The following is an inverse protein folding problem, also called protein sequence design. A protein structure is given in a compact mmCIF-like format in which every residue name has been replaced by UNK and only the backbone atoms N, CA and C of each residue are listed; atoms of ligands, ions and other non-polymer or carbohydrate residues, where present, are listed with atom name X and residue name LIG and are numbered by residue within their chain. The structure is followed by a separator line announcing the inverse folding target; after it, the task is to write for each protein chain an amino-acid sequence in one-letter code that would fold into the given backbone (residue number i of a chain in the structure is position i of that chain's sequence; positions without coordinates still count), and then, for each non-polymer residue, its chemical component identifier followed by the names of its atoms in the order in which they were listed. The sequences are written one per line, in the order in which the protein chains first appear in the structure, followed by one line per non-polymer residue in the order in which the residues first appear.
data_IF_441469335754
#
_entry.id   IF_441469335754
#
_cell.length_a   1.000
_cell.length_b   1.000
_cell.length_c   1.000
_cell.angle_alpha   90.00
_cell.angle_beta   90.00
_cell.angle_gamma   90.00
#
_symmetry.space_group_name_H-M   'P 1'
#
loop_
_entity.id
_entity.type
_entity.pdbx_description
1 polymer ?
#
# COMPACT_ATOMS: atom_id res chain seq x y z
N UNK A 1 31.75 4.29 -20.25
CA UNK A 1 31.01 2.95 -19.80
C UNK A 1 29.68 4.26 -18.58
N UNK A 2 28.94 4.66 -18.63
CA UNK A 2 28.09 5.02 -17.99
C UNK A 2 27.32 3.43 -16.99
N UNK A 3 27.71 4.21 -15.95
CA UNK A 3 27.43 2.84 -14.56
C UNK A 3 25.61 2.70 -14.42
N UNK A 4 24.62 1.64 -14.69
CA UNK A 4 23.66 1.81 -14.68
C UNK A 4 23.10 2.30 -13.02
N UNK A 5 22.64 3.17 -12.98
CA UNK A 5 22.00 3.74 -11.59
C UNK A 5 21.54 2.72 -11.02
N UNK A 6 21.82 2.43 -9.13
CA UNK A 6 21.47 1.66 -8.81
C UNK A 6 20.26 1.48 -8.35
N UNK A 7 19.34 2.45 -8.59
CA UNK A 7 17.75 2.17 -8.30
C UNK A 7 17.54 1.48 -9.34
N UNK A 8 18.06 1.00 -10.84
CA UNK A 8 17.56 0.72 -12.07
C UNK A 8 17.73 -1.08 -11.87
N UNK A 9 19.04 -0.80 -11.01
CA UNK A 9 19.50 -2.89 -10.65
C UNK A 9 18.46 -3.06 -9.74
N UNK A 10 18.30 -2.30 -9.24
CA UNK A 10 17.64 -2.65 -7.19
C UNK A 10 16.06 -3.11 -8.26
N UNK A 11 15.85 -2.27 -9.23
CA UNK A 11 14.20 -2.55 -9.62
C UNK A 11 13.90 -3.79 -10.81
N UNK A 12 15.19 -4.25 -11.35
CA UNK A 12 15.45 -5.36 -11.82
C UNK A 12 15.40 -6.15 -11.35
N UNK A 13 16.15 -6.52 -9.89
CA UNK A 13 15.94 -7.33 -8.80
C UNK A 13 14.93 -7.75 -8.22
N UNK A 14 14.13 -7.11 -7.81
CA UNK A 14 12.88 -7.15 -7.50
C UNK A 14 11.71 -7.31 -8.19
N UNK A 15 11.78 -6.76 -9.52
CA UNK A 15 10.72 -7.48 -10.77
C UNK A 15 10.97 -8.79 -10.71
N UNK A 16 12.39 -9.40 -10.87
CA UNK A 16 12.85 -10.43 -10.56
C UNK A 16 12.41 -11.48 -9.54
N UNK A 17 12.69 -11.06 -8.21
CA UNK A 17 12.37 -11.64 -7.36
C UNK A 17 10.90 -11.83 -7.12
N UNK A 18 9.77 -11.10 -7.68
CA UNK A 18 8.79 -11.67 -7.81
C UNK A 18 7.91 -12.15 -8.38
N UNK A 19 8.76 -12.74 -9.58
CA UNK A 19 8.01 -13.52 -10.75
C UNK A 19 7.62 -14.52 -9.88
N UNK A 20 6.68 -15.64 -11.16
CA UNK A 20 6.12 -16.99 -10.18
C UNK A 20 7.01 -17.93 -9.93
N UNK A 21 6.81 -18.52 -8.70
CA UNK A 21 7.76 -19.44 -8.01
C UNK A 21 9.02 -18.99 -7.35
N UNK A 22 9.17 -17.51 -7.05
CA UNK A 22 10.32 -16.72 -6.84
C UNK A 22 9.80 -16.22 -5.23
N UNK A 23 11.29 -16.08 -4.50
CA UNK A 23 10.38 -15.76 -3.21
C UNK A 23 9.76 -14.88 -2.52
N UNK A 24 9.73 -13.57 -3.49
CA UNK A 24 8.93 -12.26 -3.13
C UNK A 24 7.30 -12.26 -4.08
N UNK A 25 7.13 -13.63 -4.81
CA UNK A 25 6.40 -13.33 -5.50
C UNK A 25 4.74 -13.86 -3.98
N UNK A 26 3.63 -13.31 -4.37
CA UNK A 26 2.26 -13.06 -2.99
C UNK A 26 2.27 -14.97 -2.85
N UNK A 27 2.12 -15.95 -3.55
CA UNK A 27 2.07 -16.93 -3.49
C UNK A 27 3.51 -17.89 -3.11
N UNK A 28 3.89 -17.16 -2.64
CA UNK A 28 5.46 -18.10 -2.87
C UNK A 28 5.16 -18.56 -1.51
N UNK A 29 5.77 -19.73 -0.74
CA UNK A 29 5.82 -19.93 0.90
C UNK A 29 6.49 -18.75 1.83
N UNK A 30 6.83 -18.03 1.24
CA UNK A 30 7.58 -16.72 2.32
C UNK A 30 6.17 -15.21 2.14
N UNK A 31 5.36 -16.01 1.63
CA UNK A 31 3.72 -14.88 2.08
C UNK A 31 4.09 -14.79 3.67
N UNK A 32 3.47 -13.66 3.95
CA UNK A 32 3.53 -13.15 5.12
C UNK A 32 1.78 -13.61 5.50
N UNK A 33 1.26 -13.55 4.47
CA UNK A 33 -0.23 -14.35 4.20
C UNK A 33 -0.53 -15.67 4.77
N UNK A 34 0.23 -16.55 4.59
CA UNK A 34 0.36 -17.49 5.01
C UNK A 34 1.05 -17.73 5.73
N UNK A 35 2.72 -17.37 6.35
CA UNK A 35 2.97 -17.47 7.14
C UNK A 35 2.35 -17.18 8.54
N UNK A 36 1.70 -16.11 8.84
CA UNK A 36 0.63 -15.72 9.94
C UNK A 36 -0.55 -16.04 9.77
N UNK A 37 -1.29 -16.89 9.25
CA UNK A 37 -2.51 -17.46 8.99
C UNK A 37 -3.13 -17.57 9.82
N UNK A 38 -2.12 -18.23 10.92
CA UNK A 38 -2.69 -19.09 12.65
C UNK A 38 -2.64 -17.83 13.52
N UNK A 39 -1.98 -16.63 12.99
CA UNK A 39 -1.69 -15.82 13.78
C UNK A 39 -2.51 -14.67 14.78
N UNK A 40 -3.41 -15.38 15.72
CA UNK A 40 -4.82 -14.66 16.45
C UNK A 40 -3.82 -13.06 16.88
N UNK A 41 -2.53 -13.07 16.99
CA UNK A 41 -2.32 -11.24 17.33
C UNK A 41 -2.35 -10.36 16.27
N UNK A 42 -1.53 -10.89 15.05
CA UNK A 42 -1.92 -10.48 13.53
C UNK A 42 -3.31 -9.71 13.34
N UNK A 43 -3.90 -10.93 13.27
CA UNK A 43 -5.61 -10.95 13.18
C UNK A 43 -6.38 -9.73 13.64
N UNK A 44 -6.20 -9.74 15.26
CA UNK A 44 -6.57 -8.48 15.65
C UNK A 44 -5.98 -6.88 15.12
N UNK A 45 -4.66 -6.99 15.31
CA UNK A 45 -3.84 -6.04 15.20
C UNK A 45 -4.29 -5.30 13.07
N UNK A 46 -4.85 -6.28 12.31
CA UNK A 46 -5.38 -6.03 11.21
C UNK A 46 -6.48 -5.68 11.07
N UNK A 47 -7.34 -5.87 11.89
CA UNK A 47 -8.76 -5.39 12.53
C UNK A 47 -9.00 -4.12 12.89
N UNK A 48 -8.15 -4.01 14.13
CA UNK A 48 -7.61 -2.30 14.72
C UNK A 48 -7.39 -1.68 13.60
N UNK A 49 -6.32 -1.99 12.64
CA UNK A 49 -5.88 -0.84 11.24
C UNK A 49 -7.05 -0.42 10.45
N UNK A 50 -7.85 -1.96 10.21
CA UNK A 50 -8.45 -1.63 9.13
C UNK A 50 -9.82 -0.83 9.51
N UNK A 51 -10.29 -0.73 11.13
CA UNK A 51 -11.19 -0.28 11.35
C UNK A 51 -10.48 1.24 11.49
N UNK A 52 -9.52 1.46 12.55
CA UNK A 52 -8.56 2.98 12.65
C UNK A 52 -9.19 3.57 10.75
N UNK A 53 -8.56 3.15 9.60
CA UNK A 53 -8.50 3.23 8.38
C UNK A 53 -9.48 3.64 8.01
N UNK A 54 -10.94 3.09 8.45
CA UNK A 54 -12.31 3.24 7.88
C UNK A 54 -12.79 4.96 8.29
N UNK A 55 -12.22 4.66 9.93
CA UNK A 55 -12.48 5.65 10.42
C UNK A 55 -11.85 7.46 9.96
N UNK A 56 -10.86 7.33 9.10
CA UNK A 56 -10.59 8.22 8.73
C UNK A 56 -11.31 9.47 7.77
N UNK A 57 -12.11 8.87 7.47
CA UNK A 57 -13.53 9.59 6.54
C UNK A 57 -14.53 8.82 5.98
N UNK A 58 -15.21 9.39 6.21
CA UNK A 58 -17.07 8.53 5.99
C UNK A 58 -17.35 9.35 4.56
N UNK A 59 -16.85 8.80 3.10
CA UNK A 59 -17.58 8.90 1.99
C UNK A 59 -19.06 9.09 1.81
N UNK A 60 -19.21 10.15 1.06
CA UNK A 60 -20.66 10.37 0.71
C UNK A 60 -21.76 9.49 0.18
N UNK A 61 -22.55 8.92 0.43
CA UNK A 61 -23.39 8.05 -0.12
C UNK A 61 -24.66 8.49 -1.12
N UNK A 62 -24.48 9.16 -1.34
CA UNK A 62 -25.74 10.00 -2.57
C UNK A 62 -25.74 9.19 -3.82
N UNK A 63 -25.28 7.89 -3.82
CA UNK A 63 -25.45 7.34 -4.79
C UNK A 63 -25.03 7.25 -6.43
N UNK A 64 -23.73 8.54 -6.08
CA UNK A 64 -23.15 8.65 -7.46
C UNK A 64 -21.74 7.85 -7.18
N UNK A 65 -21.44 6.73 -7.11
CA UNK A 65 -20.20 5.77 -6.58
C UNK A 65 -18.89 5.98 -7.95
N UNK A 66 -18.18 6.98 -8.45
CA UNK A 66 -16.91 7.14 -9.07
C UNK A 66 -16.20 6.52 -7.98
N UNK A 67 -14.83 5.48 -8.74
CA UNK A 67 -13.66 5.17 -8.34
C UNK A 67 -12.85 5.64 -8.93
N UNK A 68 -11.88 6.34 -8.74
CA UNK A 68 -10.27 6.86 -9.62
C UNK A 68 -9.31 6.02 -8.90
N UNK A 69 -8.85 5.19 -9.92
CA UNK A 69 -8.02 4.45 -10.09
C UNK A 69 -6.15 5.28 -10.91
N UNK A 70 -5.11 5.49 -10.16
CA UNK A 70 -4.62 6.33 -10.43
C UNK A 70 -3.21 5.21 -10.68
N UNK A 71 -2.42 4.56 -11.69
CA UNK A 71 -1.13 4.28 -11.83
C UNK A 71 0.11 4.74 -12.39
N UNK A 72 0.94 4.34 -12.35
CA UNK A 72 2.21 5.00 -12.42
C UNK A 72 3.53 4.91 -11.96
N UNK A 73 4.66 4.76 -12.24
CA UNK A 73 5.84 4.86 -11.44
C UNK A 73 6.17 5.17 -9.88
N UNK A 74 6.76 5.11 -9.08
CA UNK A 74 7.48 6.09 -8.00
C UNK A 74 7.25 7.42 -8.08
N UNK A 75 6.95 8.42 -7.68
CA UNK A 75 7.64 9.60 -8.28
C UNK A 75 6.98 10.49 -9.57
N UNK A 76 6.36 9.46 -9.97
CA UNK A 76 5.92 10.24 -11.66
C UNK A 76 4.56 11.44 -11.38
N UNK A 77 4.65 11.81 -10.23
CA UNK A 77 3.57 12.95 -9.98
C UNK A 77 2.13 12.59 -10.01
N UNK A 78 1.57 11.52 -9.92
CA UNK A 78 0.32 10.63 -9.91
C UNK A 78 -0.43 11.86 -8.81
N UNK A 79 -0.27 12.18 -7.55
CA UNK A 79 -0.66 12.28 -6.53
C UNK A 79 -1.27 13.91 -6.86
N UNK A 80 0.30 14.44 -7.69
CA UNK A 80 -0.38 15.92 -7.71
C UNK A 80 -1.17 16.48 -8.99
N UNK A 81 -0.70 15.43 -10.41
CA UNK A 81 -1.94 15.27 -11.19
C UNK A 81 -3.74 15.09 -10.82
N UNK A 82 -3.82 14.57 -9.60
CA UNK A 82 -4.88 14.28 -9.03
C UNK A 82 -5.32 15.38 -8.53
N UNK A 83 -4.89 16.13 -7.84
CA UNK A 83 -5.14 17.28 -6.79
C UNK A 83 -5.34 18.53 -7.80
N UNK A 84 -4.48 18.65 -8.64
CA UNK A 84 -4.64 20.03 -9.99
C UNK A 84 -5.42 19.95 -10.61
N UNK A 85 -6.11 18.50 -10.74
CA UNK A 85 -7.50 18.26 -11.48
C UNK A 85 -8.63 18.12 -10.11
N UNK A 86 -8.75 18.78 -9.43
CA UNK A 86 -9.31 18.51 -8.16
C UNK A 86 -10.78 17.23 -8.14
N UNK A 87 -9.82 16.15 -8.26
CA UNK A 87 -9.90 14.57 -8.33
C UNK A 87 -10.47 14.29 -7.17
N UNK A 88 -9.48 14.76 -6.36
CA UNK A 88 -9.51 14.44 -4.74
C UNK A 88 -10.06 15.21 -3.52
N UNK A 89 -10.71 16.31 -3.73
CA UNK A 89 -11.04 17.38 -3.30
C UNK A 89 -13.05 16.92 -3.13
N UNK A 90 -13.16 15.57 -3.25
CA UNK A 90 -14.43 15.37 -3.65
C UNK A 90 -14.79 14.26 -2.84
N UNK A 91 -16.19 14.26 -2.49
CA UNK A 91 -16.77 13.24 -1.42
C UNK A 91 -16.09 11.51 -1.10
N UNK A 92 -14.89 11.39 -2.39
CA UNK A 92 -14.42 10.17 -2.31
C UNK A 92 -13.73 9.83 -1.17
N UNK A 93 -13.77 8.42 -0.82
CA UNK A 93 -12.45 8.01 0.61
C UNK A 93 -11.27 8.05 -0.58
N UNK A 94 -10.32 8.19 -0.04
CA UNK A 94 -8.59 8.34 -0.07
C UNK A 94 -8.42 6.91 -0.05
N UNK A 95 -7.91 5.82 -1.32
CA UNK A 95 -7.20 4.65 -0.59
C UNK A 95 -6.07 4.81 -1.00
N UNK A 96 -4.99 4.45 -0.27
CA UNK A 96 -3.37 4.78 -0.06
C UNK A 96 -3.00 3.76 0.87
N UNK A 97 -1.64 2.63 0.32
CA UNK A 97 -1.23 1.68 1.76
C UNK A 97 -0.39 2.34 1.75
N UNK A 98 0.25 3.18 1.98
CA UNK A 98 1.45 3.97 2.78
C UNK A 98 1.12 4.92 3.82
N UNK A 99 -0.66 4.81 3.82
CA UNK A 99 -1.15 5.69 4.98
C UNK A 99 -0.81 4.25 6.13
N UNK A 100 -1.51 3.26 5.42
CA UNK A 100 -1.57 1.85 6.60
C UNK A 100 0.22 1.56 7.39
N UNK A 101 0.83 1.61 6.12
CA UNK A 101 2.29 1.25 6.13
C UNK A 101 2.83 2.22 7.12
N UNK A 102 2.79 3.64 7.36
CA UNK A 102 2.91 4.52 8.56
C UNK A 102 2.77 4.27 9.70
N UNK A 103 1.45 4.17 9.49
CA UNK A 103 0.61 3.49 11.55
C UNK A 103 0.86 2.01 11.61
N UNK A 104 1.49 1.17 10.64
CA UNK A 104 2.19 0.12 11.46
C UNK A 104 3.31 0.29 11.81
N UNK A 105 4.09 0.58 10.94
CA UNK A 105 5.42 1.41 11.82
C UNK A 105 5.39 2.30 13.01
N UNK A 106 4.41 2.78 13.39
CA UNK A 106 4.33 4.35 14.08
C UNK A 106 4.09 2.84 15.46
N UNK A 107 2.73 2.14 15.03
CA UNK A 107 2.59 0.98 16.56
C UNK A 107 3.74 0.06 16.59
N UNK A 108 4.70 -0.15 15.60
CA UNK A 108 5.82 -0.92 16.27
C UNK A 108 7.02 -0.51 17.04
N UNK A 109 7.19 0.99 16.36
CA UNK A 109 8.04 2.14 17.06
C UNK A 109 7.59 1.81 18.86
N UNK A 110 6.02 1.99 18.96
CA UNK A 110 5.50 1.99 20.33
C UNK A 110 5.46 1.26 20.76
N UNK A 111 5.37 -0.04 20.62
CA UNK A 111 5.79 -1.40 20.99
C UNK A 111 6.73 -1.62 21.71
N UNK A 112 8.33 -0.83 20.89
CA UNK A 112 9.52 -1.05 21.24
C UNK A 112 10.23 -1.81 20.05
N UNK A 113 10.08 -2.08 18.82
CA UNK A 113 10.40 -2.96 17.92
C UNK A 113 11.30 -2.11 17.17
#
# INVERSE_FOLDING_TARGET
MTREPLRDIVSRQLVHLGQHGRPLHPNSGRSTLDLYADDRRRDRTLHEVIEWYLDLAEPDRDGRCAAIISAGPPGAGKSTALRERHLVDTSSRYLDADIVKDELLRRAIADGH
#
